data_IF_954553664376
#
_entry.id   IF_954553664376
#
_cell.length_a   1.000
_cell.length_b   1.000
_cell.length_c   1.000
_cell.angle_alpha   90.00
_cell.angle_beta   90.00
_cell.angle_gamma   90.00
#
_symmetry.space_group_name_H-M   'P 1'
#
loop_
_entity.id
_entity.type
_entity.pdbx_description
1 polymer ?
#
# COMPACT_ATOMS: atom_id res chain seq x y z
N UNK A 1 0.64 9.70 28.45
CA UNK A 1 1.07 10.04 27.34
C UNK A 1 1.21 8.95 26.59
N UNK A 2 0.68 8.19 25.31
CA UNK A 2 0.90 7.17 24.95
C UNK A 2 1.88 7.18 23.97
N UNK A 3 2.94 6.27 24.33
CA UNK A 3 4.04 6.16 23.02
C UNK A 3 3.37 5.20 22.45
N UNK A 4 3.35 5.54 21.38
CA UNK A 4 2.96 4.45 20.33
C UNK A 4 4.22 4.51 19.53
N UNK A 5 5.09 3.28 19.69
CA UNK A 5 6.27 3.15 19.54
C UNK A 5 5.81 2.59 17.87
N UNK A 6 6.36 3.55 17.30
CA UNK A 6 5.83 3.53 15.67
C UNK A 6 7.10 2.77 14.57
N UNK A 7 7.95 2.03 15.63
CA UNK A 7 9.09 1.22 15.44
C UNK A 7 8.82 0.17 14.39
N UNK A 8 7.33 -0.15 13.78
CA UNK A 8 7.02 -1.53 12.83
C UNK A 8 6.75 -0.87 11.68
N UNK A 9 6.46 -0.02 11.28
CA UNK A 9 5.70 0.60 10.47
C UNK A 9 6.76 0.90 8.89
N UNK A 10 6.35 0.35 7.64
CA UNK A 10 6.89 0.73 6.23
C UNK A 10 6.41 1.71 6.45
N UNK A 11 7.72 2.98 5.81
CA UNK A 11 7.14 4.20 5.67
C UNK A 11 6.96 4.28 3.90
N UNK A 12 5.50 4.67 3.36
CA UNK A 12 6.06 5.44 1.73
C UNK A 12 6.94 6.49 1.41
N UNK A 13 7.70 6.24 0.95
CA UNK A 13 8.47 7.59 0.33
C UNK A 13 8.36 8.11 -1.04
N UNK A 14 7.90 7.70 -1.79
CA UNK A 14 7.42 8.09 -2.85
C UNK A 14 6.15 7.16 -3.73
N UNK A 15 4.85 7.94 -4.30
CA UNK A 15 4.31 7.78 -5.32
C UNK A 15 4.00 8.87 -6.30
N UNK A 16 4.10 8.07 -7.13
CA UNK A 16 4.08 8.19 -8.58
C UNK A 16 3.14 8.15 -9.12
N UNK A 17 2.18 9.02 -10.22
CA UNK A 17 1.24 8.28 -10.60
C UNK A 17 1.18 9.15 -12.43
N UNK A 18 0.77 8.23 -13.29
CA UNK A 18 0.84 8.46 -14.66
C UNK A 18 -0.45 8.18 -15.25
N UNK A 19 -0.68 9.45 -15.86
CA UNK A 19 -2.08 8.83 -16.66
C UNK A 19 -3.36 8.33 -16.23
N UNK A 20 -3.37 8.30 -14.96
CA UNK A 20 -4.52 7.90 -14.26
C UNK A 20 -6.10 8.84 -14.12
N UNK A 21 -6.80 8.38 -14.28
CA UNK A 21 -7.93 9.31 -14.41
C UNK A 21 -7.54 10.42 -15.39
N UNK A 22 -8.03 12.02 -13.97
CA UNK A 22 -7.88 13.54 -14.74
C UNK A 22 -6.14 13.76 -14.35
N UNK A 23 -5.42 12.63 -13.95
CA UNK A 23 -4.33 12.95 -13.60
C UNK A 23 -3.39 12.86 -14.89
N UNK A 24 -2.07 13.78 -15.38
CA UNK A 24 -1.48 13.62 -16.28
C UNK A 24 -0.52 12.94 -15.83
N UNK A 25 0.59 13.39 -14.59
CA UNK A 25 1.58 13.35 -13.69
C UNK A 25 1.52 13.83 -12.56
N UNK A 26 1.58 13.13 -11.36
CA UNK A 26 1.85 13.53 -9.97
C UNK A 26 3.10 12.58 -9.33
N UNK A 27 3.66 12.99 -9.06
CA UNK A 27 5.00 12.79 -8.37
C UNK A 27 5.32 13.18 -7.01
N UNK A 28 5.01 12.48 -5.98
CA UNK A 28 4.79 12.79 -4.55
C UNK A 28 6.22 12.33 -3.87
N UNK A 29 6.83 13.28 -2.82
CA UNK A 29 8.20 12.66 -2.11
C UNK A 29 7.20 13.13 -0.69
N UNK A 30 7.64 11.91 0.38
CA UNK A 30 6.84 11.74 1.79
C UNK A 30 8.54 12.02 2.00
N UNK A 31 8.53 12.87 3.63
CA UNK A 31 9.38 12.22 4.72
C UNK A 31 8.76 11.83 5.82
N UNK A 32 9.84 11.54 6.99
CA UNK A 32 9.70 10.87 8.06
C UNK A 32 8.66 12.03 8.79
N UNK A 33 7.54 11.23 9.02
CA UNK A 33 6.29 12.05 9.89
C UNK A 33 5.06 12.07 9.94
N UNK A 34 4.54 13.25 9.77
CA UNK A 34 2.77 13.10 9.30
C UNK A 34 3.09 14.28 8.13
N UNK A 35 2.86 13.65 6.76
CA UNK A 35 2.62 14.72 5.81
C UNK A 35 0.84 14.78 5.85
N UNK A 36 0.06 16.09 5.61
CA UNK A 36 -1.19 16.60 5.09
C UNK A 36 -0.87 16.99 3.78
N UNK A 37 -2.04 16.65 2.57
CA UNK A 37 -2.36 16.92 1.69
C UNK A 37 -3.17 17.54 1.27
N UNK A 38 -3.34 18.73 1.16
CA UNK A 38 -4.66 19.48 1.38
C UNK A 38 -4.97 20.26 -0.33
N UNK A 39 -6.33 20.64 -0.68
CA UNK A 39 -6.80 21.17 -1.85
C UNK A 39 -8.03 21.26 -1.50
N UNK A 40 -8.69 21.88 -3.12
CA UNK A 40 -9.89 21.64 -3.61
C UNK A 40 -10.67 20.69 -2.68
N UNK A 41 -12.02 20.28 -2.68
CA UNK A 41 -12.85 19.13 -2.96
C UNK A 41 -13.01 18.56 -4.70
N UNK A 42 -12.51 17.59 -4.38
CA UNK A 42 -12.96 16.74 -5.68
C UNK A 42 -11.84 16.38 -6.83
N UNK A 43 -10.60 16.91 -7.03
CA UNK A 43 -9.89 16.88 -7.95
C UNK A 43 -8.58 15.75 -7.70
N UNK A 44 -7.75 15.86 -6.28
CA UNK A 44 -6.59 15.34 -6.59
C UNK A 44 -6.00 14.27 -4.67
N UNK A 45 -6.94 14.35 -4.11
CA UNK A 45 -7.07 13.98 -2.81
C UNK A 45 -7.41 12.38 -2.63
N UNK A 46 -8.45 12.55 -3.31
CA UNK A 46 -9.21 11.20 -3.30
C UNK A 46 -8.21 10.44 -4.60
N UNK A 47 -8.36 11.07 -5.11
CA UNK A 47 -6.82 10.51 -6.85
C UNK A 47 -5.64 9.57 -6.12
N UNK A 48 -4.66 9.71 -5.31
CA UNK A 48 -3.58 9.65 -4.80
C UNK A 48 -3.97 8.47 -3.85
N UNK A 49 -5.44 8.21 -2.97
CA UNK A 49 -5.41 7.39 -2.27
C UNK A 49 -6.13 5.93 -2.99
N UNK A 50 -6.94 6.14 -3.88
CA UNK A 50 -7.37 5.42 -5.28
C UNK A 50 -6.01 4.75 -5.57
N UNK A 51 -4.83 5.70 -6.17
CA UNK A 51 -4.13 4.85 -6.89
C UNK A 51 -3.37 3.98 -6.14
N UNK A 52 -3.02 4.82 -4.67
CA UNK A 52 -2.23 3.75 -3.86
C UNK A 52 -3.42 2.61 -3.80
N UNK A 53 -4.36 2.55 -3.21
CA UNK A 53 -5.28 0.90 -3.12
C UNK A 53 -5.09 0.37 -4.29
N UNK A 54 -4.60 0.82 -5.51
CA UNK A 54 -4.68 -0.02 -7.06
C UNK A 54 -2.72 -0.63 -6.52
N UNK A 55 -1.96 -0.38 -5.98
CA UNK A 55 -0.81 -0.68 -5.83
C UNK A 55 -0.92 -1.88 -4.81
N UNK A 56 -1.62 -1.93 -3.75
CA UNK A 56 -2.13 -3.02 -2.85
C UNK A 56 -3.55 -4.15 -3.49
N UNK A 57 -3.60 -3.91 -4.74
CA UNK A 57 -4.18 -4.79 -4.93
C UNK A 57 -5.81 -4.93 -5.76
N UNK A 58 -5.97 -3.80 -5.21
CA UNK A 58 -7.55 -3.34 -6.02
C UNK A 58 -7.89 -3.67 -6.92
N UNK A 59 -9.44 -3.78 -7.44
CA UNK A 59 -9.64 -3.74 -8.95
C UNK A 59 -9.70 -2.69 -9.39
N UNK A 60 -9.08 -3.19 -11.02
CA UNK A 60 -9.10 -2.17 -11.67
C UNK A 60 -10.14 -2.11 -12.80
N UNK A 61 -10.62 -1.00 -12.97
CA UNK A 61 -12.08 -0.09 -13.95
C UNK A 61 -10.84 0.14 -15.35
N UNK A 62 -11.44 0.30 -16.36
CA UNK A 62 -10.95 0.64 -17.67
C UNK A 62 -11.51 1.84 -17.61
N UNK A 63 -12.03 2.85 -16.83
CA UNK A 63 -12.64 4.11 -16.66
C UNK A 63 -11.16 5.14 -15.49
N UNK A 64 -10.03 4.01 -15.52
CA UNK A 64 -9.34 4.49 -14.58
C UNK A 64 -7.74 5.14 -15.55
N UNK A 65 -8.02 4.76 -16.55
CA UNK A 65 -7.11 5.39 -17.25
C UNK A 65 -7.31 6.09 -18.05
N UNK A 66 -6.42 7.37 -18.37
CA UNK A 66 -7.10 8.63 -18.49
C UNK A 66 -7.20 9.21 -19.81
N UNK A 67 -8.64 9.32 -20.48
CA UNK A 67 -8.88 9.78 -21.61
C UNK A 67 -7.76 10.23 -22.42
N UNK A 68 -7.63 9.43 -23.73
CA UNK A 68 -6.62 9.57 -24.72
C UNK A 68 -5.54 8.33 -24.39
N UNK A 69 -5.17 8.13 -23.33
CA UNK A 69 -3.99 7.44 -23.10
C UNK A 69 -4.17 5.51 -23.34
N UNK A 70 -3.01 5.18 -23.68
CA UNK A 70 -3.01 3.71 -24.01
C UNK A 70 -2.68 2.35 -21.99
N UNK A 71 -2.44 3.55 -21.62
CA UNK A 71 -2.11 3.12 -20.33
C UNK A 71 -1.77 3.81 -18.96
N UNK A 72 -2.53 3.49 -17.84
CA UNK A 72 -1.79 4.52 -16.36
C UNK A 72 -0.66 3.45 -15.61
N UNK A 73 -0.04 4.17 -15.28
CA UNK A 73 0.84 3.50 -14.10
C UNK A 73 0.88 4.12 -12.98
N UNK A 74 0.87 3.28 -11.67
CA UNK A 74 1.03 4.13 -10.00
C UNK A 74 2.22 3.10 -9.81
N UNK A 75 3.35 3.80 -9.06
CA UNK A 75 4.29 3.29 -8.54
C UNK A 75 4.09 4.31 -6.89
N UNK A 76 4.64 3.12 -5.91
CA UNK A 76 4.53 3.37 -4.71
C UNK A 76 5.88 2.54 -4.10
N UNK A 77 7.03 3.30 -3.59
CA UNK A 77 7.63 3.26 -3.17
C UNK A 77 7.55 2.98 -1.68
N UNK A 78 8.21 2.29 -1.06
CA UNK A 78 8.42 2.01 1.16
C UNK A 78 9.77 1.41 1.34
N UNK A 79 10.34 2.44 2.24
CA UNK A 79 11.64 1.81 3.09
C UNK A 79 10.89 0.88 4.38
N UNK A 80 11.63 0.04 4.85
CA UNK A 80 11.23 -0.94 5.38
C UNK A 80 12.81 -1.29 6.59
N UNK A 81 12.06 -1.18 7.69
CA UNK A 81 12.82 -1.62 8.50
C UNK A 81 13.39 -3.34 8.70
N UNK A 82 14.39 -4.06 9.11
CA UNK A 82 14.62 -5.43 8.70
C UNK A 82 13.56 -6.15 9.94
N UNK A 83 13.38 -5.70 10.61
CA UNK A 83 12.15 -6.25 11.90
C UNK A 83 10.74 -6.22 11.25
N UNK A 84 10.09 -5.95 10.06
CA UNK A 84 9.32 -5.34 9.78
C UNK A 84 8.59 -6.65 8.94
N UNK A 85 7.77 -7.09 9.32
CA UNK A 85 6.77 -8.01 8.43
C UNK A 85 6.80 -8.44 7.24
N UNK A 86 6.28 -7.18 6.39
CA UNK A 86 6.93 -6.84 5.02
C UNK A 86 8.38 -7.08 4.27
N UNK A 87 9.52 -6.94 4.88
CA UNK A 87 10.69 -7.51 5.20
C UNK A 87 10.86 -8.82 5.09
N UNK A 88 10.22 -9.79 5.73
CA UNK A 88 10.57 -11.15 6.12
C UNK A 88 9.58 -11.69 5.03
N UNK A 89 8.16 -11.37 4.67
CA UNK A 89 7.42 -11.70 3.73
C UNK A 89 8.03 -11.90 2.02
N UNK A 90 8.93 -10.37 1.66
CA UNK A 90 9.51 -10.39 0.69
C UNK A 90 11.06 -11.29 0.41
N UNK A 91 11.43 -11.77 1.53
CA UNK A 91 12.32 -12.42 1.51
C UNK A 91 11.38 -14.00 1.56
N UNK A 92 11.07 -14.58 2.11
CA UNK A 92 10.41 -15.72 2.13
C UNK A 92 9.39 -15.89 0.34
N UNK A 93 8.93 -14.88 -0.03
CA UNK A 93 8.63 -14.74 -1.72
C UNK A 93 9.86 -14.67 -2.57
N UNK A 94 10.79 -14.65 -2.02
CA UNK A 94 12.18 -14.45 -3.00
C UNK A 94 11.87 -13.04 -4.24
N UNK A 95 11.44 -12.21 -3.41
CA UNK A 95 10.92 -10.74 -3.91
C UNK A 95 11.48 -9.33 -3.45
N UNK A 96 12.47 -9.89 -2.23
CA UNK A 96 13.75 -8.93 -2.39
C UNK A 96 14.32 -8.10 -3.58
N UNK A 97 14.62 -6.93 -3.50
CA UNK A 97 15.98 -6.48 -4.09
C UNK A 97 16.86 -6.67 -3.98
N UNK A 98 18.17 -7.48 -4.41
CA UNK A 98 19.71 -7.72 -3.63
C UNK A 98 20.31 -6.19 -3.28
N UNK A 99 20.21 -5.51 -4.24
CA UNK A 99 20.86 -4.43 -3.74
C UNK A 99 20.03 -3.36 -3.04
N UNK A 100 19.16 -3.72 -2.64
CA UNK A 100 18.06 -2.62 -1.73
C UNK A 100 17.35 -3.25 -1.26
N UNK A 101 17.82 -4.34 0.09
CA UNK A 101 16.57 -5.21 0.24
C UNK A 101 15.53 -4.89 1.34
N UNK A 102 16.07 -3.14 1.94
CA UNK A 102 14.75 -2.68 2.52
C UNK A 102 14.08 -1.74 1.78
N UNK A 103 14.24 -1.97 0.42
CA UNK A 103 13.23 -0.96 -0.25
C UNK A 103 12.02 -1.76 -0.60
N UNK A 104 10.93 -1.53 -1.08
CA UNK A 104 9.73 -2.42 -1.61
C UNK A 104 9.01 -1.42 -2.74
N UNK A 105 9.18 -1.70 -3.81
CA UNK A 105 8.38 -0.81 -4.77
C UNK A 105 7.12 -1.64 -5.03
N UNK A 106 6.18 -0.73 -5.30
CA UNK A 106 4.79 -2.27 -5.69
C UNK A 106 4.52 -1.26 -7.07
N UNK A 107 3.85 -1.58 -7.87
CA UNK A 107 3.82 -0.85 -9.20
C UNK A 107 2.62 -1.50 -10.20
N UNK A 108 2.01 -0.59 -10.56
CA UNK A 108 0.60 -1.44 -11.27
C UNK A 108 0.53 -0.99 -12.70
N UNK A 109 0.42 -1.30 -13.81
CA UNK A 109 0.30 -0.92 -14.83
C UNK A 109 -1.22 -1.66 -15.21
N UNK A 110 -2.10 -0.21 -15.99
CA UNK A 110 -3.37 -0.67 -16.61
C UNK A 110 -3.82 -0.58 -17.73
N UNK A 111 -3.91 -0.86 -18.85
CA UNK A 111 -4.43 -0.71 -20.13
C UNK A 111 -5.91 -0.27 -20.09
N UNK A 112 -5.94 0.87 -21.17
CA UNK A 112 -7.09 1.00 -21.73
C UNK A 112 -7.93 -0.21 -22.00
N UNK A 113 -7.57 -1.12 -22.54
CA UNK A 113 -8.21 -3.02 -23.12
C UNK A 113 -8.76 -3.35 -21.32
N UNK A 114 -8.76 -2.94 -20.18
CA UNK A 114 -8.90 -3.12 -18.70
C UNK A 114 -8.14 -4.01 -18.80
N UNK A 115 -6.85 -4.81 -19.27
CA UNK A 115 -5.65 -5.59 -18.77
C UNK A 115 -4.80 -5.07 -17.73
N UNK A 116 -3.85 -5.45 -16.54
CA UNK A 116 -3.74 -4.95 -15.74
C UNK A 116 -2.49 -6.34 -15.44
N UNK A 117 -1.02 -5.69 -15.30
CA UNK A 117 -0.15 -5.95 -14.37
C UNK A 117 0.59 -5.46 -13.14
N UNK A 118 0.80 -6.65 -12.41
CA UNK A 118 1.47 -6.22 -10.74
C UNK A 118 2.59 -6.11 -10.65
N UNK A 119 3.55 -5.59 -9.61
CA UNK A 119 5.19 -6.28 -9.75
C UNK A 119 5.33 -5.79 -8.64
N UNK A 120 6.30 -6.38 -8.11
CA UNK A 120 7.06 -6.03 -6.84
C UNK A 120 8.08 -5.67 -7.10
N UNK A 121 9.28 -5.02 -6.89
CA UNK A 121 10.25 -4.68 -7.08
C UNK A 121 10.42 -4.74 -8.67
N UNK A 122 10.91 -5.32 -9.18
CA UNK A 122 11.00 -5.60 -10.98
C UNK A 122 10.35 -6.76 -11.24
N UNK A 123 9.98 -7.68 -10.40
CA UNK A 123 9.18 -9.23 -10.10
C UNK A 123 7.58 -8.99 -10.78
N UNK A 124 7.18 -9.11 -11.76
CA UNK A 124 5.72 -9.96 -11.70
C UNK A 124 5.11 -10.61 -10.86
N UNK A 125 3.96 -9.30 -10.13
CA UNK A 125 3.52 -10.70 -9.39
C UNK A 125 1.97 -10.62 -9.86
N UNK A 126 1.01 -11.40 -8.85
CA UNK A 126 -0.77 -11.63 -8.79
C UNK A 126 -0.98 -10.23 -8.37
N UNK A 127 -2.62 -9.94 -8.70
CA UNK A 127 -3.11 -9.03 -7.29
C UNK A 127 -3.29 -9.31 -6.25
N UNK A 128 -3.28 -10.39 -6.00
CA UNK A 128 -3.42 -11.58 -4.55
C UNK A 128 -1.80 -10.84 -3.57
N UNK A 129 -0.78 -11.25 -4.33
CA UNK A 129 0.27 -10.98 -3.75
C UNK A 129 0.44 -9.57 -3.52
N UNK A 130 -0.29 -8.72 -4.31
CA UNK A 130 -0.35 -7.14 -3.96
C UNK A 130 -0.95 -6.71 -2.60
N UNK A 131 -2.10 -7.75 -2.55
CA UNK A 131 -3.10 -7.69 -1.77
C UNK A 131 -2.68 -8.23 0.02
N UNK A 132 -1.56 -9.61 -0.61
CA UNK A 132 -1.11 -9.72 0.78
C UNK A 132 -0.26 -8.86 1.83
N UNK A 133 1.01 -8.34 0.56
CA UNK A 133 1.99 -7.62 1.16
C UNK A 133 1.54 -6.42 1.72
N UNK A 134 0.52 -5.52 1.06
CA UNK A 134 -0.18 -4.61 1.36
C UNK A 134 -0.59 -4.58 2.66
N UNK A 135 -1.10 -5.38 3.44
CA UNK A 135 -1.50 -5.67 4.87
C UNK A 135 -0.14 -5.53 5.74
N UNK A 136 1.14 -5.67 5.50
CA UNK A 136 2.17 -5.23 6.61
C UNK A 136 2.80 -3.39 5.81
N UNK A 137 2.05 -3.33 5.09
CA UNK A 137 2.94 -2.02 4.66
C UNK A 137 2.12 -1.19 5.53
N UNK A 138 0.82 -0.80 4.85
CA UNK A 138 -0.35 0.74 5.09
C UNK A 138 -1.77 -0.18 5.69
N UNK A 139 -1.48 0.83 6.59
CA UNK A 139 -2.92 0.58 7.08
C UNK A 139 -4.37 2.37 6.37
N UNK A 140 -5.27 1.71 5.41
CA UNK A 140 -5.59 2.78 4.96
C UNK A 140 -6.91 2.78 5.88
N UNK A 141 -7.27 3.74 6.50
CA UNK A 141 -8.17 4.43 7.25
C UNK A 141 -9.42 4.87 6.43
N UNK A 142 -9.68 4.40 5.48
CA UNK A 142 -10.62 5.63 4.74
C UNK A 142 -12.10 5.37 4.69
N UNK A 143 -13.26 6.33 4.48
CA UNK A 143 -14.54 6.59 5.12
C UNK A 143 -15.16 5.31 5.44
N UNK A 144 -15.38 4.25 5.40
CA UNK A 144 -15.73 2.77 5.30
C UNK A 144 -14.28 1.77 6.46
N UNK A 145 -13.87 3.03 7.40
CA UNK A 145 -12.78 1.88 8.46
C UNK A 145 -13.38 1.97 9.14
N UNK A 146 -14.63 2.51 9.67
CA UNK A 146 -15.63 2.13 10.88
C UNK A 146 -16.60 1.12 10.99
N UNK A 147 -16.44 0.68 9.23
CA UNK A 147 -17.62 -1.11 9.18
C UNK A 147 -16.49 -1.68 9.37
N UNK A 148 -15.64 -2.24 9.33
CA UNK A 148 -14.22 -2.74 10.29
C UNK A 148 -14.19 -2.89 11.36
N UNK A 149 -14.81 -2.12 12.44
CA UNK A 149 -14.48 -1.98 13.27
C UNK A 149 -15.71 -2.28 14.57
N UNK A 150 -16.68 -2.76 13.48
CA UNK A 150 -17.94 -3.57 14.02
C UNK A 150 -17.65 -4.93 13.83
N UNK A 151 -16.52 -5.42 12.88
CA UNK A 151 -16.32 -6.86 12.98
C UNK A 151 -15.58 -7.31 14.38
N UNK A 152 -16.13 -8.31 14.95
CA UNK A 152 -15.08 -9.11 15.93
C UNK A 152 -13.72 -9.49 16.02
N UNK A 153 -14.03 -10.27 14.82
CA UNK A 153 -12.35 -10.31 14.08
C UNK A 153 -11.74 -9.83 14.48
N UNK A 154 -11.79 -8.27 13.60
CA UNK A 154 -10.72 -7.06 13.68
C UNK A 154 -10.48 -6.33 14.98
N UNK A 155 -11.34 -6.41 15.65
CA UNK A 155 -11.78 -6.12 17.18
C UNK A 155 -10.08 -6.48 17.80
N UNK A 156 -10.63 -8.01 17.48
CA UNK A 156 -9.78 -8.72 18.48
C UNK A 156 -8.41 -8.54 17.92
N UNK A 157 -7.78 -8.58 16.99
CA UNK A 157 -6.79 -8.49 15.96
C UNK A 157 -6.41 -7.21 16.80
N UNK A 158 -7.15 -5.62 16.60
CA UNK A 158 -6.29 -4.51 17.25
C UNK A 158 -5.77 -4.79 18.14
N UNK A 159 -6.83 -5.42 19.19
CA UNK A 159 -6.38 -5.83 21.01
C UNK A 159 -5.22 -6.52 20.83
N UNK A 160 -4.99 -7.37 19.67
CA UNK A 160 -3.72 -8.11 19.89
C UNK A 160 -2.54 -7.99 19.50
N UNK A 161 -2.92 -7.00 18.74
CA UNK A 161 -1.47 -5.90 18.37
C UNK A 161 -1.48 -4.85 18.95
N UNK A 162 -2.03 -4.53 19.99
CA UNK A 162 -1.98 -3.00 20.97
C UNK A 162 -1.30 -3.99 22.29
N UNK A 163 -1.46 -4.82 22.20
CA UNK A 163 -0.99 -6.03 23.61
C UNK A 163 0.44 -6.46 23.28
N UNK A 164 0.69 -6.04 22.26
CA UNK A 164 2.33 -6.92 21.81
C UNK A 164 2.69 -7.90 22.32
N UNK A 165 2.05 -9.43 22.36
CA UNK A 165 2.19 -10.29 23.58
C UNK A 165 2.90 -11.38 22.14
N UNK A 166 2.93 -11.17 21.46
CA UNK A 166 2.99 -12.36 20.23
C UNK A 166 2.99 -14.11 20.27
N UNK A 167 4.19 -14.35 21.82
CA UNK A 167 4.15 -15.66 22.68
C UNK A 167 2.65 -15.85 23.00
N UNK A 168 2.17 -15.41 23.83
CA UNK A 168 0.55 -15.99 24.02
C UNK A 168 -0.33 -16.06 23.02
N UNK A 169 -0.49 -15.44 21.50
CA UNK A 169 -1.07 -15.68 20.39
C UNK A 169 -1.02 -17.31 20.26
N UNK A 170 0.24 -17.49 19.98
CA UNK A 170 1.07 -18.74 19.68
C UNK A 170 0.22 -19.80 20.27
N UNK A 171 0.45 -19.72 21.46
CA UNK A 171 0.10 -20.68 22.56
C UNK A 171 -1.36 -21.12 22.99
N UNK A 172 -2.19 -19.80 22.16
CA UNK A 172 -3.66 -20.29 21.91
C UNK A 172 -4.16 -20.66 20.48
N UNK A 173 -3.71 -20.81 19.69
CA UNK A 173 -3.92 -21.28 18.54
C UNK A 173 -3.52 -23.21 18.34
#
# INVERSE_FOLDING_TARGET
>A
MIDIQLKDLAMLTQLTINNFAIVRQLDIELAKGMSVITGETGAGKSIAIDALGLCFGQRVETSMVREGQERAEICATFQLESHNPAYQWLNEQELQDPDNPTECILRRVINADGRSKAFINSTPVSASQLKEIGQYLVHINGQHASQLLLKNDYQLQLVDNFAAHPELLVKMR
#
